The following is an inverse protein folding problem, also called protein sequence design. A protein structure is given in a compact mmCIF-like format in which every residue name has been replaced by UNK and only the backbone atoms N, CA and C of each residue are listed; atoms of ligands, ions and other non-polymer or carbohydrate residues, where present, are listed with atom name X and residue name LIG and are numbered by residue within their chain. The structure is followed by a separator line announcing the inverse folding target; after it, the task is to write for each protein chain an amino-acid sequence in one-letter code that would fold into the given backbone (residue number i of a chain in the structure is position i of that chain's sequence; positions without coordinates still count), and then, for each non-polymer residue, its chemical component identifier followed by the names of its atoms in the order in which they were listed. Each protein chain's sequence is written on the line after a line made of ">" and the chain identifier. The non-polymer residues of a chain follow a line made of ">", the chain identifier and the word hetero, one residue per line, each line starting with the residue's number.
data_IF_076517400615
#
_entry.id   IF_076517400615
#
_cell.length_a   1.000
_cell.length_b   1.000
_cell.length_c   1.000
_cell.angle_alpha   90.00
_cell.angle_beta   90.00
_cell.angle_gamma   90.00
#
_symmetry.space_group_name_H-M   'P 1'
#
loop_
_entity.id
_entity.type
_entity.pdbx_description
1 polymer ?
#
# COMPACT_ATOMS: atom_id res chain seq x y z
N UNK A 1 8.87 -26.79 -24.05
CA UNK A 1 7.70 -27.16 -24.14
C UNK A 1 6.81 -26.38 -23.09
N UNK A 2 6.20 -24.91 -23.07
CA UNK A 2 5.21 -24.64 -22.25
C UNK A 2 4.05 -25.26 -22.08
N UNK A 3 3.75 -26.16 -20.98
CA UNK A 3 2.46 -26.86 -21.09
C UNK A 3 1.56 -25.41 -20.61
N UNK A 4 0.72 -25.70 -21.80
CA UNK A 4 -0.71 -24.74 -21.34
C UNK A 4 -1.10 -24.77 -20.07
N UNK A 5 -0.83 -24.27 -19.17
CA UNK A 5 -1.29 -24.52 -18.27
C UNK A 5 -2.97 -23.98 -17.93
N UNK A 6 -3.80 -24.50 -17.69
CA UNK A 6 -5.78 -24.22 -17.73
C UNK A 6 -5.93 -23.61 -16.34
N UNK A 7 -6.04 -22.15 -15.53
CA UNK A 7 -6.06 -21.72 -14.45
C UNK A 7 -7.51 -22.54 -14.42
N UNK A 8 -8.78 -22.43 -14.56
CA UNK A 8 -9.53 -23.06 -15.23
C UNK A 8 -9.90 -24.28 -14.21
N UNK A 9 -8.84 -25.03 -14.19
CA UNK A 9 -8.87 -26.41 -13.83
C UNK A 9 -8.45 -26.30 -12.16
N UNK A 10 -8.14 -25.50 -11.57
CA UNK A 10 -7.73 -24.92 -10.31
C UNK A 10 -9.45 -25.35 -9.96
N UNK A 11 -9.75 -26.08 -8.95
CA UNK A 11 -10.71 -26.54 -7.40
C UNK A 11 -10.90 -25.43 -7.01
N UNK A 12 -11.54 -24.73 -6.73
CA UNK A 12 -11.76 -23.86 -5.99
C UNK A 12 -11.05 -24.59 -4.28
N UNK A 13 -10.21 -24.49 -4.39
CA UNK A 13 -9.66 -24.96 -2.68
C UNK A 13 -10.20 -24.33 -1.60
N UNK A 14 -10.59 -24.71 -0.50
CA UNK A 14 -10.65 -24.45 0.61
C UNK A 14 -9.51 -22.57 1.23
N UNK A 15 -8.09 -23.05 1.02
CA UNK A 15 -7.84 -21.29 0.85
C UNK A 15 -8.04 -20.91 -0.11
N UNK A 16 -8.97 -20.87 -0.97
CA UNK A 16 -9.50 -19.84 -2.93
C UNK A 16 -10.80 -19.35 -1.68
N UNK A 17 -11.50 -19.89 -0.47
CA UNK A 17 -12.71 -19.33 -0.01
C UNK A 17 -12.10 -18.63 0.75
N UNK A 18 -11.32 -18.97 2.00
CA UNK A 18 -10.42 -18.07 3.07
C UNK A 18 -10.00 -16.79 1.99
N UNK A 19 -9.15 -16.83 0.70
CA UNK A 19 -8.68 -15.66 0.88
C UNK A 19 -9.95 -14.66 0.01
N UNK A 20 -11.13 -15.02 -0.83
CA UNK A 20 -11.86 -14.36 -0.69
C UNK A 20 -12.98 -13.58 0.24
N UNK A 21 -12.52 -14.55 1.17
CA UNK A 21 -13.44 -13.91 2.90
C UNK A 21 -12.60 -12.86 3.11
N UNK A 22 -11.30 -12.99 2.89
CA UNK A 22 -10.27 -12.44 3.77
C UNK A 22 -10.62 -10.57 2.97
N UNK A 23 -10.24 -11.05 1.54
CA UNK A 23 -10.29 -10.04 0.61
C UNK A 23 -11.47 -9.35 0.88
N UNK A 24 -12.69 -9.37 0.66
CA UNK A 24 -14.03 -9.00 1.22
C UNK A 24 -13.78 -8.34 2.67
N UNK A 25 -13.32 -8.40 3.38
CA UNK A 25 -13.47 -8.04 4.53
C UNK A 25 -12.23 -7.28 4.69
N UNK A 26 -10.87 -7.12 4.29
CA UNK A 26 -10.11 -6.01 3.60
C UNK A 26 -10.82 -4.93 2.94
N UNK A 27 -11.43 -5.27 2.19
CA UNK A 27 -11.72 -4.07 1.39
C UNK A 27 -12.95 -3.27 1.74
N UNK A 28 -14.24 -3.82 2.64
CA UNK A 28 -14.70 -3.25 3.36
C UNK A 28 -14.23 -2.46 4.48
N UNK A 29 -12.98 -2.69 5.09
CA UNK A 29 -12.34 -2.50 6.07
C UNK A 29 -11.45 -0.58 5.52
N UNK A 30 -11.30 -0.91 4.43
CA UNK A 30 -10.01 0.01 3.59
C UNK A 30 -8.90 -0.34 4.36
N UNK A 31 -8.47 -1.55 5.02
CA UNK A 31 -7.24 -1.49 5.45
C UNK A 31 -5.72 -2.34 4.42
N UNK A 32 -6.78 -2.57 3.23
CA UNK A 32 -5.55 -2.44 2.21
C UNK A 32 -4.95 -1.87 2.22
N UNK A 33 -3.96 -1.00 2.07
CA UNK A 33 -2.66 0.02 2.19
C UNK A 33 -3.91 1.19 2.62
N UNK A 34 -4.34 1.75 3.47
CA UNK A 34 -5.48 2.13 4.06
C UNK A 34 -4.89 3.79 4.40
N UNK A 35 -3.48 4.44 3.77
CA UNK A 35 -2.44 5.44 3.91
C UNK A 35 -3.43 6.13 2.39
N UNK A 36 -3.67 5.04 1.44
CA UNK A 36 -4.63 5.92 0.30
C UNK A 36 -6.06 6.52 0.53
N UNK A 37 -6.56 5.91 0.96
CA UNK A 37 -7.68 7.34 1.75
C UNK A 37 -7.70 8.26 2.60
N UNK A 38 -6.66 7.85 3.51
CA UNK A 38 -5.55 9.15 4.44
C UNK A 38 -5.42 10.20 3.79
N UNK A 39 -4.59 10.02 2.89
CA UNK A 39 -3.58 10.83 1.77
C UNK A 39 -5.12 11.80 0.98
N UNK A 40 -5.68 11.12 0.66
CA UNK A 40 -7.05 11.76 0.31
C UNK A 40 -7.49 12.28 0.57
N UNK A 41 -7.95 12.03 1.62
CA UNK A 41 -8.60 13.01 3.00
C UNK A 41 -7.63 14.27 3.11
N UNK A 42 -5.91 14.18 3.83
CA UNK A 42 -5.32 15.06 4.04
C UNK A 42 -4.98 16.44 3.19
N UNK A 43 -5.04 16.09 1.68
CA UNK A 43 -4.42 16.81 0.26
C UNK A 43 -5.93 17.72 -0.46
N UNK A 44 -6.97 17.34 0.53
CA UNK A 44 -8.25 18.24 0.23
C UNK A 44 -7.63 19.46 0.20
N UNK A 45 -8.24 20.62 -0.72
CA UNK A 45 -7.55 22.03 -0.67
C UNK A 45 -6.28 22.11 -1.32
N UNK A 46 -5.17 21.13 -1.47
CA UNK A 46 -4.02 21.13 -1.69
C UNK A 46 -3.98 21.58 -3.63
N UNK A 47 -2.79 22.36 -3.85
CA UNK A 47 -2.51 22.05 -5.03
C UNK A 47 -2.06 21.14 -5.33
N UNK A 48 -2.17 20.77 -7.17
CA UNK A 48 -1.60 19.57 -7.86
C UNK A 48 -0.16 19.07 -7.53
N UNK A 49 0.92 19.86 -7.26
CA UNK A 49 2.15 19.67 -7.02
C UNK A 49 1.80 19.53 -4.95
N UNK A 50 1.80 20.10 -4.76
CA UNK A 50 1.92 20.11 -3.54
C UNK A 50 1.12 18.83 -3.10
N UNK A 51 -0.01 18.36 -3.62
CA UNK A 51 -0.23 16.95 -3.68
C UNK A 51 0.41 15.50 -3.76
N UNK A 52 1.78 15.56 -4.72
CA UNK A 52 2.10 14.72 -5.34
C UNK A 52 3.39 14.86 -4.30
N UNK A 53 3.99 16.19 -3.73
CA UNK A 53 4.96 16.19 -3.22
C UNK A 53 4.79 15.62 -1.65
N UNK A 54 3.65 15.69 -0.76
CA UNK A 54 3.10 15.03 0.29
C UNK A 54 3.02 13.47 -0.06
N UNK A 55 2.45 13.06 -1.08
CA UNK A 55 2.61 11.86 -1.44
C UNK A 55 3.63 11.04 -1.52
N UNK A 56 4.82 12.11 -2.45
CA UNK A 56 6.16 11.34 -2.15
C UNK A 56 7.18 11.42 -0.68
N UNK A 57 6.86 12.47 -0.19
CA UNK A 57 7.05 12.77 1.84
C UNK A 57 6.65 11.40 2.05
N UNK A 58 5.26 10.77 1.90
CA UNK A 58 4.95 9.75 2.55
C UNK A 58 5.64 8.33 2.44
N UNK A 59 5.92 8.05 0.84
CA UNK A 59 6.60 7.21 0.24
C UNK A 59 7.97 7.09 0.85
N UNK A 60 8.58 8.68 0.66
CA UNK A 60 10.47 8.86 1.82
C UNK A 60 10.13 8.00 3.09
N UNK A 61 9.38 8.68 3.70
CA UNK A 61 9.39 7.72 5.48
C UNK A 61 8.54 6.83 5.82
N UNK A 62 7.66 6.32 5.03
CA UNK A 62 6.73 5.36 4.56
C UNK A 62 6.01 5.69 6.13
N UNK A 63 5.47 6.71 6.53
CA UNK A 63 4.81 6.82 7.74
C UNK A 63 4.34 8.51 7.94
N UNK A 64 2.72 8.88 7.89
CA UNK A 64 2.03 9.77 7.35
C UNK A 64 2.32 11.08 8.33
N UNK A 65 3.20 10.83 9.90
CA UNK A 65 3.00 11.86 10.93
C UNK A 65 4.17 12.62 10.48
N UNK A 66 5.48 11.86 10.09
CA UNK A 66 6.87 12.14 9.70
C UNK A 66 6.40 12.82 8.10
N UNK A 67 5.73 12.74 7.00
CA UNK A 67 5.69 13.18 6.19
C UNK A 67 5.05 14.50 5.86
N UNK A 68 3.99 14.22 6.83
CA UNK A 68 3.06 15.56 7.32
C UNK A 68 3.20 16.87 7.94
N UNK A 69 4.47 16.14 9.10
CA UNK A 69 5.25 17.14 9.57
C UNK A 69 6.04 18.20 8.82
N UNK A 70 6.69 17.02 7.95
CA UNK A 70 7.73 17.71 7.00
C UNK A 70 7.17 18.85 5.56
N UNK A 71 6.14 18.09 5.38
CA UNK A 71 5.08 18.98 4.06
C UNK A 71 4.72 20.32 5.06
N UNK A 72 4.17 20.71 6.44
CA UNK A 72 3.77 21.70 6.93
C UNK A 72 4.95 22.91 6.80
N UNK A 73 6.29 22.23 7.13
CA UNK A 73 7.55 23.10 6.78
C UNK A 73 7.86 23.18 5.23
N UNK A 74 7.78 22.23 4.38
CA UNK A 74 8.79 21.92 3.11
C UNK A 74 6.99 22.08 1.90
N UNK A 75 6.27 22.98 1.62
CA UNK A 75 4.81 22.45 1.36
C UNK A 75 5.20 22.11 -0.15
N UNK A 76 6.42 22.51 -1.26
CA UNK A 76 6.51 22.28 -1.91
C UNK A 76 7.98 21.33 -2.08
N UNK A 77 8.25 20.76 -3.52
CA UNK A 77 9.96 20.06 -3.50
C UNK A 77 11.12 21.42 -3.61
N UNK A 78 11.82 20.83 -2.29
CA UNK A 78 12.56 21.83 -1.98
C UNK A 78 13.94 20.85 -1.34
N UNK A 79 15.24 21.32 -1.15
CA UNK A 79 15.99 20.57 -0.15
C UNK A 79 15.48 20.75 0.94
N UNK A 80 15.54 19.24 1.99
CA UNK A 80 15.05 19.02 3.20
C UNK A 80 16.81 18.97 3.83
N UNK A 81 17.44 19.50 5.02
CA UNK A 81 17.99 19.42 5.79
C UNK A 81 18.10 18.15 6.74
N UNK A 82 19.30 17.66 6.73
CA UNK A 82 19.60 16.27 7.32
C UNK A 82 19.03 16.11 8.82
N UNK A 83 18.49 17.06 9.39
CA UNK A 83 17.54 16.82 10.79
C UNK A 83 16.66 15.87 10.67
N UNK A 84 16.34 15.46 9.22
CA UNK A 84 14.83 15.28 8.81
C UNK A 84 15.51 13.60 8.67
N UNK A 85 16.33 13.37 8.81
CA UNK A 85 16.86 11.61 9.00
C UNK A 85 16.34 11.06 10.20
N UNK A 86 16.44 11.88 11.76
CA UNK A 86 16.01 11.35 12.73
C UNK A 86 14.19 11.18 12.67
N UNK A 87 13.36 11.60 12.03
CA UNK A 87 12.53 11.31 11.84
C UNK A 87 12.12 9.91 11.84
N UNK A 88 10.93 9.46 12.30
CA UNK A 88 10.40 8.12 12.67
C UNK A 88 10.17 7.28 10.68
N UNK A 89 10.67 6.31 10.83
CA UNK A 89 10.69 5.60 8.92
C UNK A 89 9.84 4.73 9.60
N UNK A 90 8.30 4.51 9.16
CA UNK A 90 7.67 3.34 9.38
C UNK A 90 7.98 1.90 8.44
N UNK A 91 9.12 2.21 7.86
CA UNK A 91 9.66 0.61 7.07
C UNK A 91 10.89 1.17 6.20
N UNK A 92 11.79 0.53 7.42
CA UNK A 92 13.25 0.27 6.89
C UNK A 92 13.31 0.16 5.60
N UNK A 93 13.56 0.43 4.55
CA UNK A 93 14.11 0.50 2.79
C UNK A 93 15.04 -0.35 2.58
N UNK A 94 15.61 -1.37 2.34
CA UNK A 94 16.72 -1.66 2.01
C UNK A 94 17.69 -0.98 1.62
N UNK A 95 17.79 0.34 0.96
CA UNK A 95 18.18 1.15 0.38
C UNK A 95 18.26 2.53 0.76
N UNK A 96 17.75 2.44 2.02
CA UNK A 96 17.22 3.32 2.92
C UNK A 96 18.27 3.27 4.67
N UNK A 97 18.33 2.00 4.55
CA UNK A 97 18.92 1.68 6.06
C UNK A 97 19.99 2.45 6.39
N UNK A 98 19.91 3.17 7.21
CA UNK A 98 20.20 3.97 8.16
C UNK A 98 20.61 5.56 7.62
N UNK A 99 20.06 6.26 7.99
CA UNK A 99 20.25 7.98 7.48
C UNK A 99 20.32 8.61 6.52
N UNK A 100 19.42 8.46 5.23
CA UNK A 100 19.35 8.66 3.94
C UNK A 100 17.87 9.10 3.67
N UNK A 101 16.56 9.17 4.25
CA UNK A 101 15.70 9.45 3.37
C UNK A 101 15.76 10.91 3.04
N UNK A 102 16.49 11.98 3.82
CA UNK A 102 16.82 13.25 3.57
C UNK A 102 17.31 13.18 1.68
N UNK A 103 18.33 12.26 1.22
CA UNK A 103 19.27 12.05 0.48
C UNK A 103 18.30 11.85 -0.46
N UNK A 104 17.22 10.81 -0.12
CA UNK A 104 16.08 10.49 -1.64
C UNK A 104 15.50 11.21 -1.53
N UNK A 105 14.97 12.58 -0.83
CA UNK A 105 13.80 13.54 -0.51
C UNK A 105 14.41 14.08 -2.01
N UNK A 106 15.80 14.55 -1.42
CA UNK A 106 16.76 15.61 -2.33
C UNK A 106 17.11 14.72 -3.58
N UNK A 107 17.18 13.94 -3.88
CA UNK A 107 17.22 13.07 -5.60
C UNK A 107 15.82 14.03 -6.38
N UNK A 108 14.69 13.57 -5.79
CA UNK A 108 13.62 14.13 -6.45
C UNK A 108 13.71 15.93 -6.67
N UNK A 109 13.54 16.41 -5.82
CA UNK A 109 14.12 18.02 -5.58
C UNK A 109 15.06 18.17 -6.89
N UNK A 110 16.46 17.50 -7.10
CA UNK A 110 16.82 17.55 -8.11
C UNK A 110 16.69 17.74 -9.80
N UNK A 111 16.12 15.74 -9.45
CA UNK A 111 15.46 15.74 -10.94
C UNK A 111 14.47 16.70 -11.11
N UNK A 112 13.77 17.21 -10.36
CA UNK A 112 12.13 18.22 -10.70
C UNK A 112 12.46 19.25 -10.89
N UNK A 113 13.79 19.94 -10.87
CA UNK A 113 14.29 21.19 -11.29
C UNK A 113 13.78 22.64 -12.06
N UNK A 114 13.04 21.70 -12.98
CA UNK A 114 12.60 22.21 -14.60
C UNK A 114 11.74 22.26 -14.64
N UNK A 115 10.36 21.62 -13.90
CA UNK A 115 9.46 21.33 -14.02
C UNK A 115 8.38 21.36 -12.94
N UNK A 116 9.05 20.69 -11.87
CA UNK A 116 8.62 20.21 -10.15
C UNK A 116 8.08 18.38 -10.77
N UNK A 117 7.72 18.03 -9.90
CA UNK A 117 7.89 16.77 -9.32
C UNK A 117 6.43 16.00 -9.97
N UNK A 118 5.71 16.59 -9.96
CA UNK A 118 4.13 15.78 -11.01
C UNK A 118 5.05 16.16 -12.40
N UNK A 119 5.62 17.19 -13.08
CA UNK A 119 6.27 16.93 -14.40
C UNK A 119 7.30 16.16 -15.14
N UNK A 120 7.96 16.20 -13.57
CA UNK A 120 9.09 14.81 -13.82
C UNK A 120 8.42 13.80 -13.51
N UNK A 121 7.77 12.87 -13.10
CA UNK A 121 7.08 11.41 -12.66
C UNK A 121 6.27 11.91 -14.21
N UNK A 122 5.56 12.81 -14.59
CA UNK A 122 4.77 12.10 -15.47
C UNK A 122 5.07 12.46 -16.97
N UNK A 123 6.83 13.04 -16.89
CA UNK A 123 7.31 12.93 -18.33
C UNK A 123 7.33 11.72 -19.02
N UNK A 124 6.84 12.19 -20.41
CA UNK A 124 6.56 10.76 -21.85
C UNK A 124 5.77 10.06 -21.39
N UNK A 125 4.76 10.70 -20.45
CA UNK A 125 3.33 10.01 -20.83
C UNK A 125 2.50 9.82 -21.94
N UNK A 126 1.77 8.76 -22.46
CA UNK A 126 0.84 9.02 -23.97
C UNK A 126 -0.03 8.70 -23.80
N UNK A 127 -1.13 8.32 -24.65
CA UNK A 127 -2.42 8.39 -24.06
C UNK A 127 -2.89 6.75 -23.95
N UNK A 128 -1.82 5.84 -23.33
CA UNK A 128 -1.89 4.70 -22.86
C UNK A 128 -1.39 4.40 -21.64
N UNK A 129 -2.55 4.53 -20.82
CA UNK A 129 -2.38 4.02 -19.70
C UNK A 129 -1.41 2.74 -18.99
N UNK A 130 -1.94 1.70 -19.54
CA UNK A 130 -0.82 0.98 -19.61
C UNK A 130 0.84 1.51 -19.78
N UNK A 131 0.43 1.66 -20.70
CA UNK A 131 2.44 2.30 -20.80
C UNK A 131 3.23 2.94 -19.92
N UNK A 132 2.28 4.12 -19.72
CA UNK A 132 2.18 5.30 -18.72
C UNK A 132 2.23 4.84 -17.21
N UNK A 133 2.46 3.74 -17.14
CA UNK A 133 2.18 2.70 -15.92
C UNK A 133 4.07 2.25 -15.95
N UNK A 134 4.45 1.79 -17.10
CA UNK A 134 5.69 1.66 -16.84
C UNK A 134 7.00 2.61 -17.14
N UNK A 135 6.56 3.61 -17.67
CA UNK A 135 7.27 5.17 -17.39
C UNK A 135 7.55 5.71 -16.11
N UNK A 136 5.82 5.72 -15.83
CA UNK A 136 6.15 6.28 -14.42
C UNK A 136 6.80 5.24 -13.40
N UNK A 137 7.13 3.89 -13.52
CA UNK A 137 7.54 2.89 -12.56
C UNK A 137 9.30 3.56 -13.35
N UNK A 138 9.71 3.70 -14.19
CA UNK A 138 10.53 4.24 -14.63
C UNK A 138 11.30 5.36 -14.09
N UNK A 139 10.85 6.54 -14.27
CA UNK A 139 11.21 8.06 -13.90
C UNK A 139 11.01 7.54 -12.28
N UNK A 140 10.55 6.44 -11.59
CA UNK A 140 10.98 6.58 -10.17
C UNK A 140 12.05 5.60 -9.40
N UNK A 141 12.36 5.04 -10.49
CA UNK A 141 13.04 4.20 -10.60
C UNK A 141 14.82 5.11 -10.65
N UNK A 142 14.50 5.62 -11.30
CA UNK A 142 15.61 6.91 -11.36
C UNK A 142 15.86 8.05 -10.01
N UNK A 143 14.77 7.90 -9.22
CA UNK A 143 15.16 8.48 -7.28
C UNK A 143 16.47 7.75 -7.04
N UNK A 144 16.90 8.41 -6.11
CA UNK A 144 18.36 7.47 -5.36
C UNK A 144 17.15 6.87 -4.13
N UNK A 145 17.56 5.92 -4.22
CA UNK A 145 17.12 4.72 -2.80
C UNK A 145 15.87 4.05 -3.56
N UNK A 146 15.20 4.33 -4.78
CA UNK A 146 14.14 3.62 -5.05
C UNK A 146 14.59 2.48 -5.90
N UNK A 147 14.30 1.33 -4.88
CA UNK A 147 14.27 -0.09 -5.64
C UNK A 147 12.75 -0.44 -6.34
N UNK A 148 12.59 -1.19 -7.04
CA UNK A 148 11.64 -1.90 -7.66
C UNK A 148 10.41 -2.38 -6.92
N UNK A 149 10.34 -2.38 -5.67
CA UNK A 149 9.19 -2.26 -4.80
C UNK A 149 9.06 -0.80 -4.45
N UNK A 150 10.10 0.13 -4.20
CA UNK A 150 9.43 0.89 -3.80
C UNK A 150 9.10 2.28 -4.79
N UNK A 151 9.72 2.11 -6.33
CA UNK A 151 9.12 2.67 -6.93
C UNK A 151 7.40 1.98 -7.81
N UNK A 152 6.85 0.63 -7.23
CA UNK A 152 5.75 0.05 -7.10
C UNK A 152 4.62 0.44 -6.46
N UNK A 153 5.14 0.53 -5.23
CA UNK A 153 4.57 1.31 -3.90
C UNK A 153 4.64 2.56 -4.51
N UNK A 154 5.21 3.27 -5.00
CA UNK A 154 5.15 4.61 -5.10
C UNK A 154 3.95 5.25 -6.43
N UNK A 155 4.24 4.35 -7.34
CA UNK A 155 3.17 4.52 -8.55
C UNK A 155 1.82 4.40 -8.14
N UNK A 156 1.57 2.97 -7.26
CA UNK A 156 0.38 2.73 -6.85
C UNK A 156 0.08 4.08 -5.63
N UNK A 157 0.70 4.36 -5.23
CA UNK A 157 0.07 5.87 -4.45
C UNK A 157 -0.03 7.05 -5.58
N UNK A 158 0.43 7.30 -6.52
CA UNK A 158 0.31 8.31 -7.77
C UNK A 158 -0.73 8.04 -7.85
N UNK A 159 -1.72 6.71 -8.10
CA UNK A 159 -2.42 6.10 -9.24
C UNK A 159 -3.45 6.49 -8.48
N UNK A 160 -3.43 6.39 -6.87
CA UNK A 160 -4.77 6.44 -6.43
C UNK A 160 -4.90 7.62 -5.94
N UNK A 161 -4.19 8.36 -5.20
CA UNK A 161 -3.76 9.37 -4.32
C UNK A 161 -3.78 10.53 -5.20
N UNK A 162 -3.44 10.59 -6.54
CA UNK A 162 -2.96 12.10 -7.57
C UNK A 162 -3.53 11.81 -8.41
N UNK A 163 -4.05 11.23 -8.97
CA UNK A 163 -5.11 10.26 -9.94
C UNK A 163 -4.33 10.04 -11.20
N UNK A 164 -2.73 9.71 -11.20
CA UNK A 164 -2.16 10.04 -12.33
C UNK A 164 -2.90 9.29 -13.36
N UNK A 165 -2.68 9.44 -14.78
CA UNK A 165 -3.45 8.57 -16.18
C UNK A 165 -2.39 7.43 -16.54
N UNK A 166 -2.46 6.27 -15.37
CA UNK A 166 -1.65 5.27 -15.21
C UNK A 166 -2.82 4.05 -14.79
N UNK A 167 -2.45 2.49 -15.16
CA UNK A 167 -3.10 1.45 -14.78
C UNK A 167 -2.40 0.66 -14.21
N UNK A 168 -2.24 -0.25 -13.20
CA UNK A 168 -1.47 -1.26 -12.72
C UNK A 168 -1.30 -2.13 -13.82
N UNK A 169 -0.61 -2.72 -14.51
CA UNK A 169 -0.65 -3.78 -15.90
C UNK A 169 -0.09 -4.93 -15.25
N UNK A 170 0.74 -4.86 -14.05
CA UNK A 170 1.24 -6.49 -13.58
C UNK A 170 1.42 -6.33 -12.12
N UNK A 171 1.71 -7.51 -11.65
CA UNK A 171 2.52 -7.20 -10.72
C UNK A 171 3.49 -7.57 -9.77
N UNK A 172 4.47 -7.51 -10.76
CA UNK A 172 5.81 -7.70 -10.54
C UNK A 172 6.22 -9.14 -9.53
N UNK A 173 5.69 -9.98 -10.08
CA UNK A 173 5.71 -11.07 -9.33
C UNK A 173 6.92 -12.11 -9.19
N UNK A 174 7.84 -11.52 -10.59
CA UNK A 174 9.57 -11.86 -10.57
C UNK A 174 9.90 -11.48 -9.25
N UNK A 175 9.76 -10.20 -8.71
CA UNK A 175 10.48 -9.50 -7.47
C UNK A 175 9.90 -9.06 -6.46
N UNK A 176 8.41 -9.78 -6.63
CA UNK A 176 7.79 -9.39 -5.29
C UNK A 176 7.19 -10.75 -4.45
N UNK A 177 8.24 -10.72 -3.01
CA UNK A 177 8.58 -11.97 -2.86
C UNK A 177 6.78 -12.24 -1.98
N UNK A 178 5.80 -11.28 -1.74
CA UNK A 178 4.69 -11.22 -1.21
C UNK A 178 3.97 -11.91 -1.63
N UNK A 179 3.16 -10.96 -2.94
CA UNK A 179 2.29 -11.55 -3.45
C UNK A 179 2.50 -12.55 -4.40
N UNK A 180 3.77 -13.20 -4.26
CA UNK A 180 4.06 -14.29 -5.36
C UNK A 180 4.32 -15.60 -4.68
N UNK A 181 4.21 -14.98 -3.02
CA UNK A 181 3.86 -16.62 -1.92
C UNK A 181 2.11 -16.74 -2.28
N UNK A 182 1.80 -15.04 -1.54
CA UNK A 182 0.01 -15.15 -2.03
C UNK A 182 -0.49 -15.93 -3.10
N UNK A 183 0.21 -15.78 -4.29
CA UNK A 183 -0.29 -16.92 -5.24
C UNK A 183 -0.14 -18.34 -5.29
N UNK A 184 1.16 -18.74 -4.56
CA UNK A 184 1.30 -19.93 -4.54
C UNK A 184 0.71 -20.63 -3.21
N UNK A 185 0.10 -19.72 -2.15
CA UNK A 185 -0.19 -20.19 -1.08
C UNK A 185 -2.05 -20.88 -1.43
N UNK A 186 -2.59 -19.72 -2.61
CA UNK A 186 -4.12 -19.97 -2.82
C UNK A 186 -3.99 -21.17 -3.70
N UNK A 187 -3.01 -21.23 -5.04
CA UNK A 187 -2.83 -22.14 -6.01
C UNK A 187 -2.36 -23.25 -5.83
N UNK A 188 -1.59 -23.58 -4.67
CA UNK A 188 -0.89 -24.63 -4.27
C UNK A 188 0.90 -25.30 -5.18
N UNK A 189 0.88 -23.82 -5.73
CA UNK A 189 2.46 -24.20 -6.48
C UNK A 189 3.69 -24.02 -5.95
N UNK A 190 4.22 -24.13 -6.06
CA UNK A 190 5.83 -24.20 -5.69
C UNK A 190 6.23 -22.83 -5.40
N UNK A 191 6.93 -21.96 -4.60
CA UNK A 191 7.11 -20.54 -4.83
C UNK A 191 8.48 -20.49 -5.77
N UNK A 192 9.05 -22.35 -6.27
CA UNK A 192 10.51 -22.17 -7.42
C UNK A 192 9.84 -21.79 -8.47
N UNK A 193 8.07 -21.96 -8.62
CA UNK A 193 7.71 -21.84 -9.89
C UNK A 193 8.32 -20.30 -11.07
N UNK A 194 8.11 -20.84 -12.31
CA UNK A 194 8.38 -19.88 -13.17
C UNK A 194 7.81 -18.42 -13.39
N UNK A 195 7.79 -17.66 -12.91
CA UNK A 195 7.35 -15.93 -12.47
C UNK A 195 6.10 -15.75 -13.46
N UNK A 196 6.70 -16.21 -14.80
CA UNK A 196 5.38 -16.18 -16.23
C UNK A 196 4.16 -16.93 -16.14
N UNK A 197 4.51 -18.17 -15.20
CA UNK A 197 3.42 -18.76 -14.90
C UNK A 197 2.88 -18.24 -13.77
N UNK A 198 3.09 -17.89 -12.29
CA UNK A 198 2.66 -17.67 -11.52
C UNK A 198 2.01 -15.89 -11.89
N UNK A 199 2.59 -14.82 -12.74
CA UNK A 199 2.01 -13.97 -13.44
C UNK A 199 0.60 -14.29 -13.78
N UNK A 200 0.39 -15.72 -14.67
CA UNK A 200 -1.28 -15.77 -15.01
C UNK A 200 -1.82 -15.93 -14.50
N UNK A 201 -1.48 -17.11 -13.06
CA UNK A 201 -2.40 -16.98 -12.09
C UNK A 201 -2.79 -15.64 -11.11
N UNK A 202 -1.69 -15.02 -11.18
CA UNK A 202 -2.19 -13.88 -10.36
C UNK A 202 -3.01 -13.29 -11.15
N UNK A 203 -2.88 -13.07 -12.65
CA UNK A 203 -3.88 -12.63 -13.61
C UNK A 203 -5.36 -12.78 -13.30
N UNK A 204 -5.29 -14.26 -12.97
CA UNK A 204 -6.43 -14.94 -12.76
C UNK A 204 -7.63 -14.92 -11.61
N UNK A 205 -6.27 -14.88 -10.23
CA UNK A 205 -7.16 -14.38 -9.27
C UNK A 205 -7.53 -13.41 -9.19
N UNK A 206 -6.70 -11.96 -9.94
CA UNK A 206 -7.28 -10.96 -10.16
C UNK A 206 -8.78 -10.90 -10.51
N UNK A 207 -8.61 -11.33 -11.83
CA UNK A 207 -10.22 -11.40 -12.47
C UNK A 207 -11.41 -12.39 -11.72
N UNK A 208 -10.90 -13.18 -11.45
CA UNK A 208 -12.50 -13.90 -10.33
C UNK A 208 -12.41 -13.06 -9.10
N UNK A 209 -11.49 -12.32 -8.63
CA UNK A 209 -11.58 -11.52 -7.55
C UNK A 209 -12.53 -9.95 -7.76
N UNK A 210 -12.33 -9.70 -9.01
CA UNK A 210 -13.05 -8.67 -9.77
C UNK A 210 -14.15 -8.82 -9.85
N UNK A 211 -14.63 -10.17 -11.09
CA UNK A 211 -15.84 -10.80 -10.52
C UNK A 211 -16.46 -11.05 -9.24
N UNK A 212 -16.46 -11.22 -8.34
CA UNK A 212 -16.69 -11.67 -7.17
C UNK A 212 -17.52 -10.64 -5.99
N UNK A 213 -16.56 -9.55 -6.30
CA UNK A 213 -16.41 -7.87 -6.11
C UNK A 213 -17.62 -7.17 -6.65
N UNK A 214 -17.95 -7.01 -7.76
CA UNK A 214 -19.02 -6.66 -8.54
C UNK A 214 -20.36 -6.91 -8.44
N UNK A 215 -20.61 -8.32 -7.47
CA UNK A 215 -21.49 -8.72 -7.01
C UNK A 215 -22.16 -7.59 -5.75
N UNK A 216 -20.93 -7.05 -5.17
CA UNK A 216 -20.91 -5.98 -3.78
C UNK A 216 -21.63 -4.05 -4.16
N UNK A 217 -22.68 -4.29 -4.40
CA UNK A 217 -22.67 -2.41 -5.12
C UNK A 217 -21.88 -1.25 -4.43
N UNK A 218 -21.94 -1.90 -2.97
CA UNK A 218 -20.49 -0.73 -2.33
C UNK A 218 -18.69 -0.97 -2.66
N UNK A 219 -18.21 -2.03 -3.76
CA UNK A 219 -17.66 -2.12 -3.90
C UNK A 219 -16.64 -2.05 -4.92
N UNK A 220 -18.22 -2.34 -6.20
CA UNK A 220 -18.23 -1.89 -7.44
C UNK A 220 -17.60 -0.29 -7.80
N UNK A 221 -18.09 0.78 -6.93
CA UNK A 221 -17.26 1.93 -7.06
C UNK A 221 -16.04 2.08 -7.00
N UNK A 222 -15.20 1.45 -6.30
CA UNK A 222 -13.80 1.06 -5.80
C UNK A 222 -13.08 0.20 -7.04
N UNK A 223 -13.70 -0.42 -7.41
CA UNK A 223 -12.55 -1.22 -8.86
C UNK A 223 -12.10 -2.30 -7.72
N UNK A 224 -11.77 -3.59 -8.04
CA UNK A 224 -10.44 -4.08 -7.88
C UNK A 224 -9.27 -3.94 -8.88
N UNK A 225 -8.25 -2.77 -8.73
CA UNK A 225 -7.13 -2.82 -9.37
C UNK A 225 -5.97 -4.51 -9.46
N UNK A 226 -4.61 -4.22 -10.37
CA UNK A 226 -3.91 -5.12 -10.17
C UNK A 226 -3.31 -4.81 -9.15
N UNK A 227 -2.80 -3.68 -8.45
CA UNK A 227 -2.42 -3.48 -7.59
C UNK A 227 -3.05 -3.62 -6.02
N UNK A 228 -4.46 -3.32 -5.80
CA UNK A 228 -4.86 -4.09 -4.72
C UNK A 228 -5.14 -5.37 -4.64
N UNK A 229 -5.30 -6.13 -5.84
CA UNK A 229 -4.99 -7.54 -5.52
C UNK A 229 -3.43 -8.12 -4.97
N UNK A 230 -2.32 -7.28 -5.15
CA UNK A 230 -1.06 -7.27 -5.12
C UNK A 230 -0.85 -7.12 -3.65
N UNK A 231 -1.25 -5.92 -2.89
CA UNK A 231 -1.74 -6.12 -1.81
C UNK A 231 -2.35 -7.12 -0.50
N UNK A 232 -3.78 -7.41 -1.02
CA UNK A 232 -4.54 -8.51 -0.56
C UNK A 232 -3.91 -10.04 -0.98
N UNK A 233 -2.57 -10.40 -1.82
CA UNK A 233 -1.93 -11.39 -2.02
C UNK A 233 -0.86 -11.26 -1.07
N UNK A 234 -0.12 -10.20 -0.46
CA UNK A 234 1.06 -10.01 0.22
C UNK A 234 0.39 -10.26 1.56
N UNK A 235 -0.96 -9.52 2.32
CA UNK A 235 -1.43 -9.49 3.44
C UNK A 235 -1.75 -11.13 4.10
N UNK A 236 -2.85 -11.54 2.71
CA UNK A 236 -2.97 -13.01 2.97
C UNK A 236 -1.92 -13.93 3.10
N UNK A 237 -0.91 -13.79 2.67
CA UNK A 237 0.45 -14.54 2.88
C UNK A 237 0.68 -14.32 4.92
N UNK A 238 0.50 -12.69 4.86
CA UNK A 238 0.82 -12.60 5.98
C UNK A 238 -0.28 -13.46 7.03
N UNK A 239 -1.32 -13.39 6.87
CA UNK A 239 -2.47 -13.95 7.84
C UNK A 239 -2.29 -15.35 7.88
N UNK A 240 -2.10 -16.16 6.51
CA UNK A 240 -1.15 -17.61 6.85
C UNK A 240 -0.29 -17.94 7.66
N UNK A 241 0.26 -17.26 8.14
CA UNK A 241 1.72 -17.19 8.57
C UNK A 241 1.31 -16.67 10.08
N UNK A 242 -0.08 -15.91 10.43
CA UNK A 242 -0.17 -15.57 11.88
C UNK A 242 0.50 -13.73 12.53
N UNK A 243 0.34 -13.33 11.12
CA UNK A 243 1.44 -12.09 11.58
C UNK A 243 0.48 -10.72 10.76
N UNK A 244 -0.62 -11.29 10.64
CA UNK A 244 -1.62 -10.30 10.37
C UNK A 244 -3.31 -10.83 10.64
N UNK A 245 -3.82 -9.69 10.40
CA UNK A 245 -5.50 -9.70 10.88
C UNK A 245 -6.45 -8.74 10.30
N UNK A 246 -7.47 -8.30 9.56
CA UNK A 246 -8.26 -7.58 9.31
C UNK A 246 -8.32 -6.15 9.85
N UNK A 247 -7.77 -5.36 9.55
CA UNK A 247 -7.50 -3.57 10.03
C UNK A 247 -6.15 -3.29 11.23
N UNK A 248 -5.11 -4.33 10.79
CA UNK A 248 -3.96 -4.07 11.47
C UNK A 248 -3.11 -3.03 10.56
N UNK A 249 -3.48 -2.85 9.53
CA UNK A 249 -2.56 -1.55 9.00
C UNK A 249 -3.13 -0.35 9.83
N UNK A 250 -4.40 -0.09 9.68
CA UNK A 250 -5.13 0.75 10.12
C UNK A 250 -4.48 1.10 11.81
N UNK A 251 -4.35 0.14 12.79
CA UNK A 251 -3.75 0.30 13.86
C UNK A 251 -2.33 0.55 13.62
N UNK A 252 -1.89 0.21 12.90
CA UNK A 252 -0.24 0.30 12.01
C UNK A 252 0.25 1.75 12.59
N UNK A 253 -0.96 2.14 11.18
CA UNK A 253 -1.06 3.93 11.21
C UNK A 253 -1.47 4.73 12.03
N UNK A 254 -2.38 4.11 13.48
CA UNK A 254 -2.32 4.84 14.60
C UNK A 254 -0.77 5.00 15.39
N UNK A 255 -0.30 3.89 15.54
CA UNK A 255 1.16 3.53 16.35
C UNK A 255 2.08 4.68 15.59
N UNK A 256 2.16 4.49 14.19
CA UNK A 256 2.88 5.09 13.28
C UNK A 256 3.08 6.96 13.91
N UNK A 257 1.90 7.34 14.08
CA UNK A 257 1.22 8.92 14.07
C UNK A 257 1.85 9.18 15.78
N UNK A 258 1.36 7.63 16.55
CA UNK A 258 1.80 8.27 18.29
C UNK A 258 3.29 8.51 18.37
N UNK A 259 4.17 7.68 17.69
CA UNK A 259 5.59 7.76 18.07
C UNK A 259 6.07 8.94 16.76
N UNK A 260 5.56 9.60 16.02
CA UNK A 260 5.88 11.18 15.82
C UNK A 260 5.28 12.04 16.33
N UNK A 261 4.40 12.25 17.42
CA UNK A 261 3.61 12.48 17.84
C UNK A 261 4.93 12.74 19.50
N UNK A 262 4.88 11.64 20.37
CA UNK A 262 5.77 11.22 20.91
C UNK A 262 7.34 12.28 21.09
N UNK A 263 8.06 12.06 19.84
CA UNK A 263 9.55 12.37 19.28
C UNK A 263 9.46 13.91 19.09
N UNK A 264 8.37 14.72 18.62
CA UNK A 264 7.91 16.06 18.20
C UNK A 264 7.36 17.05 19.16
N UNK A 265 6.68 16.35 19.85
CA UNK A 265 5.60 17.30 20.51
C UNK A 265 4.13 17.73 19.84
N UNK A 266 4.40 18.12 18.67
CA UNK A 266 2.96 18.07 17.90
C UNK A 266 1.71 17.57 18.18
N UNK A 267 0.44 18.33 17.72
CA UNK A 267 -0.20 17.47 17.59
C UNK A 267 -0.74 17.35 15.88
N UNK A 268 -0.92 16.45 15.58
CA UNK A 268 -1.52 15.93 13.99
C UNK A 268 -2.94 16.12 13.97
N UNK A 269 -3.44 16.90 14.67
CA UNK A 269 -5.35 16.56 14.58
C UNK A 269 -5.82 16.58 13.18
N UNK A 270 -5.31 17.10 12.33
CA UNK A 270 -5.49 16.83 10.82
C UNK A 270 -6.00 15.04 10.67
N UNK A 271 -4.22 14.62 10.74
CA UNK A 271 -4.46 13.38 10.22
C UNK A 271 -5.24 12.33 11.14
N UNK A 272 -6.11 12.69 12.25
CA UNK A 272 -6.80 11.84 12.81
C UNK A 272 -7.93 12.37 12.69
N UNK A 273 -8.30 13.38 12.11
CA UNK A 273 -9.86 13.74 11.35
C UNK A 273 -9.90 12.61 9.89
N UNK A 274 -9.07 13.18 9.19
CA UNK A 274 -8.92 12.40 8.05
C UNK A 274 -8.79 10.72 8.17
N UNK A 275 -8.29 10.11 9.46
CA UNK A 275 -8.37 8.94 10.17
C UNK A 275 -10.28 8.46 10.12
N UNK A 276 -10.80 9.31 10.73
CA UNK A 276 -11.98 9.13 11.35
C UNK A 276 -13.45 9.47 10.08
N UNK A 277 -12.70 10.43 8.74
CA UNK A 277 -13.82 10.05 7.56
C UNK A 277 -13.39 9.16 6.59
N UNK A 278 -12.33 8.21 6.71
CA UNK A 278 -11.52 7.34 6.14
C UNK A 278 -12.37 6.06 6.33
N UNK A 279 -12.34 5.56 8.24
CA UNK A 279 -12.67 4.07 8.45
C UNK A 279 -14.13 4.40 9.46
N UNK A 280 -14.61 3.45 9.32
CA UNK A 280 -15.27 2.95 10.62
C UNK A 280 -14.58 3.40 11.83
N UNK A 281 -15.79 3.67 13.01
CA UNK A 281 -15.61 3.92 14.10
C UNK A 281 -14.74 2.81 14.70
N UNK A 282 -15.54 1.74 14.51
CA UNK A 282 -15.02 0.66 14.91
C UNK A 282 -13.73 0.06 14.77
N UNK A 283 -12.68 0.68 13.83
CA UNK A 283 -11.83 -0.20 13.22
C UNK A 283 -10.65 1.46 13.58
N UNK A 284 -11.30 2.29 14.62
CA UNK A 284 -10.08 3.43 15.57
C UNK A 284 -9.91 2.96 16.73
N UNK A 285 -8.86 2.49 16.84
CA UNK A 285 -8.43 2.07 18.46
C UNK A 285 -8.70 3.37 19.45
N UNK A 286 -7.84 4.70 18.51
CA UNK A 286 -8.40 5.52 19.44
C UNK A 286 -9.40 6.19 19.86
N UNK A 287 -10.14 5.50 19.10
CA UNK A 287 -11.72 6.27 20.14
C UNK A 287 -12.52 4.80 20.38
N UNK A 288 -12.18 3.47 20.96
CA UNK A 288 -12.57 2.53 21.54
C UNK A 288 -11.78 2.51 22.70
N UNK A 289 -11.23 3.17 22.71
CA UNK A 289 -10.25 2.97 24.63
C UNK A 289 -9.32 1.20 24.57
N UNK A 290 -8.93 0.99 22.81
CA UNK A 290 -8.28 0.05 22.98
C UNK A 290 -6.64 -0.17 22.67
N UNK A 291 -5.83 -0.91 23.40
CA UNK A 291 -4.49 -0.75 23.11
C UNK A 291 -4.09 -0.32 22.03
N UNK A 292 -3.29 0.95 21.93
CA UNK A 292 -2.58 1.31 20.71
C UNK A 292 -1.44 0.42 20.28
N UNK A 293 -1.48 -0.28 19.02
CA UNK A 293 -1.18 -1.02 18.56
C UNK A 293 -1.17 -2.60 17.60
N UNK A 294 -1.22 -3.42 16.99
CA UNK A 294 -1.13 -4.48 16.64
C UNK A 294 -1.41 -5.53 17.84
N UNK A 295 -2.46 -6.22 18.02
CA UNK A 295 -2.84 -7.13 18.42
C UNK A 295 -2.58 -8.57 18.24
N UNK A 296 -1.43 -8.90 18.66
CA UNK A 296 -0.38 -10.23 18.11
C UNK A 296 -1.51 -11.31 18.21
N UNK A 297 -2.31 -11.38 19.26
CA UNK A 297 -3.00 -13.15 19.98
C UNK A 297 -3.97 -13.33 18.67
N UNK A 298 -4.99 -11.60 18.12
CA UNK A 298 -5.38 -11.63 17.14
C UNK A 298 -4.51 -12.26 15.45
N UNK A 299 -3.75 -11.66 15.67
CA UNK A 299 -2.83 -11.89 14.34
C UNK A 299 -2.16 -13.89 14.03
N UNK A 300 -2.78 -14.25 15.00
CA UNK A 300 -2.58 -15.94 15.22
C UNK A 300 -3.61 -16.53 14.37
N UNK A 301 -4.99 -16.25 14.61
CA UNK A 301 -6.09 -16.67 15.10
C UNK A 301 -6.52 -17.68 13.58
N UNK A 302 -6.45 -16.98 12.70
CA UNK A 302 -6.38 -17.84 11.63
C UNK A 302 -5.45 -18.78 11.00
N UNK A 303 -4.10 -18.39 11.37
CA UNK A 303 -3.05 -19.86 11.27
C UNK A 303 -3.25 -21.21 12.43
N UNK A 304 -4.01 -20.45 13.33
CA UNK A 304 -4.48 -21.47 14.50
C UNK A 304 -5.41 -22.23 14.40
N UNK A 305 -6.58 -21.85 14.29
CA UNK A 305 -8.05 -21.84 13.86
C UNK A 305 -8.55 -21.35 12.68
N UNK A 306 -7.97 -21.18 11.67
CA UNK A 306 -8.79 -20.64 10.09
C UNK A 306 -9.60 -19.50 10.24
N UNK A 307 -9.81 -19.16 11.41
CA UNK A 307 -10.80 -17.77 11.74
C UNK A 307 -10.13 -16.54 11.17
N UNK A 308 -10.87 -15.76 9.84
CA UNK A 308 -10.53 -14.42 9.94
C UNK A 308 -11.22 -13.44 10.66
N UNK A 309 -10.79 -12.99 11.48
CA UNK A 309 -10.86 -12.04 12.49
C UNK A 309 -10.83 -10.41 12.28
N UNK A 310 -11.85 -9.71 12.09
CA UNK A 310 -11.91 -8.25 12.18
C UNK A 310 -12.51 -7.66 13.33
N UNK A 311 -12.82 -6.61 13.62
CA UNK A 311 -13.25 -6.23 14.47
C UNK A 311 -14.47 -5.94 15.49
N UNK A 312 -15.17 -6.26 13.82
CA UNK A 312 -16.87 -5.93 14.02
C UNK A 312 -17.20 -7.84 15.16
N UNK A 313 -16.41 -8.84 14.73
CA UNK A 313 -16.50 -10.09 15.26
C UNK A 313 -16.05 -9.66 16.85
N UNK A 314 -16.86 -9.42 18.09
CA UNK A 314 -16.90 -9.83 19.19
C UNK A 314 -16.25 -11.08 19.61
N UNK A 315 -14.67 -11.40 19.69
CA UNK A 315 -14.39 -12.52 20.02
C UNK A 315 -13.30 -11.82 21.18
N UNK A 316 -13.51 -11.85 22.31
CA UNK A 316 -13.57 -11.45 23.83
C UNK A 316 -14.35 -10.19 24.35
#
# INVERSE_FOLDING_TARGET
>A
MITTINPDSVKKSDTWFYFNDFARKQLKTKDYDPFHGLLIEVQKGLDPEQAVWLSFLYMAFYNPASAYYTFLRYPYPTRIPEDYDKLHIGKQRRNLITTSVTKHINSLVELSKNGGAKEYLTKDFTNSKEDNWKTLLNNLRTVWGNGRWAAYTSADMFHKVNVFDVIPSTMEIDEASGPRRGVCDITGMANSSPSVVLEEYARWIHKQLSMSVVEYPEYARLGVDMAITESLLCDFHGLKKGRYYVGRDIDRMHMRIQKVVSQTGESFGVLYRARQAVFGREYLSELNGRIVGIDLDRCKLFRDFGIIADYADNFF
#
